data_IF_424467425088
#
_entry.id   IF_424467425088
#
_cell.length_a   1.000
_cell.length_b   1.000
_cell.length_c   1.000
_cell.angle_alpha   90.00
_cell.angle_beta   90.00
_cell.angle_gamma   90.00
#
_symmetry.space_group_name_H-M   'P 1'
#
loop_
_entity.id
_entity.type
_entity.pdbx_description
1 polymer ?
#
# COMPACT_ATOMS: atom_id res chain seq x y z
N UNK A 1 -12.45 -30.43 44.03
CA UNK A 1 -11.58 -29.86 44.34
C UNK A 1 -11.35 -29.05 44.97
N UNK A 2 -10.09 -28.60 45.81
CA UNK A 2 -9.28 -28.26 46.94
C UNK A 2 -9.06 -26.98 46.24
N UNK A 3 -8.99 -25.31 46.53
CA UNK A 3 -8.67 -24.52 46.30
C UNK A 3 -7.62 -24.01 46.12
N UNK A 4 -6.80 -23.56 45.19
CA UNK A 4 -5.52 -22.96 45.06
C UNK A 4 -4.86 -22.22 46.23
N UNK A 5 -5.50 -21.18 47.30
CA UNK A 5 -4.98 -20.81 48.07
C UNK A 5 -4.94 -21.63 49.65
N UNK A 6 -5.09 -23.16 49.78
CA UNK A 6 -4.97 -23.63 50.97
C UNK A 6 -3.66 -24.36 50.92
N UNK A 7 -2.94 -23.88 51.85
CA UNK A 7 -1.64 -24.48 51.99
C UNK A 7 -1.27 -25.94 53.13
N UNK A 8 -2.70 -26.24 54.05
CA UNK A 8 -3.12 -27.25 54.93
C UNK A 8 -4.22 -27.67 54.81
N UNK A 9 -4.29 -29.18 55.01
CA UNK A 9 -5.85 -29.56 55.24
C UNK A 9 -5.83 -30.45 56.72
N UNK A 10 -6.49 -29.59 57.56
CA UNK A 10 -6.54 -29.97 58.63
C UNK A 10 -6.94 -31.98 59.03
N UNK A 11 -6.83 -31.91 60.25
CA UNK A 11 -6.82 -33.02 60.47
C UNK A 11 -8.73 -33.73 60.64
N UNK A 12 -8.72 -34.31 60.11
CA UNK A 12 -10.21 -35.11 60.03
C UNK A 12 -11.48 -34.01 59.08
N UNK A 13 -10.61 -33.13 58.59
CA UNK A 13 -11.12 -32.08 57.78
C UNK A 13 -12.30 -32.68 56.72
N UNK A 14 -12.26 -33.36 55.74
CA UNK A 14 -13.48 -34.07 55.40
C UNK A 14 -13.59 -35.39 56.11
N UNK A 15 -13.41 -35.94 57.18
CA UNK A 15 -13.85 -37.58 58.03
C UNK A 15 -15.10 -37.16 57.54
N UNK A 16 -15.76 -38.50 57.34
CA UNK A 16 -17.05 -39.37 57.07
C UNK A 16 -17.68 -38.53 55.63
N UNK A 17 -17.05 -38.13 54.86
CA UNK A 17 -17.60 -37.56 53.29
C UNK A 17 -17.46 -39.16 52.69
N UNK A 18 -18.24 -39.85 52.69
CA UNK A 18 -18.42 -41.29 52.53
C UNK A 18 -18.81 -41.33 51.14
N UNK A 19 -19.20 -40.19 50.45
CA UNK A 19 -19.41 -40.00 49.01
C UNK A 19 -18.52 -39.13 47.92
N UNK A 20 -17.41 -39.27 48.62
CA UNK A 20 -16.36 -38.31 48.04
C UNK A 20 -15.23 -39.19 48.03
N UNK A 21 -15.99 -39.55 45.99
CA UNK A 21 -15.02 -40.85 45.34
C UNK A 21 -13.45 -40.21 44.51
N UNK A 22 -13.63 -38.67 44.62
CA UNK A 22 -12.23 -38.12 43.90
C UNK A 22 -12.29 -36.70 44.59
N UNK A 23 -10.63 -36.61 44.87
CA UNK A 23 -10.36 -35.27 45.54
C UNK A 23 -8.88 -34.84 44.09
N UNK A 24 -8.91 -33.69 43.91
CA UNK A 24 -8.37 -33.07 43.58
C UNK A 24 -7.34 -32.34 44.02
N UNK A 25 -5.94 -32.39 44.63
CA UNK A 25 -5.22 -31.23 46.13
C UNK A 25 -4.34 -30.91 44.96
N UNK A 26 -4.04 -29.65 44.95
CA UNK A 26 -3.23 -29.10 44.15
C UNK A 26 -1.60 -28.98 45.01
N UNK A 27 -0.37 -28.73 44.36
CA UNK A 27 0.90 -28.79 45.19
C UNK A 27 1.11 -27.41 45.91
N UNK A 28 -0.13 -26.72 46.09
CA UNK A 28 0.24 -25.23 47.17
C UNK A 28 -0.20 -26.43 48.56
N UNK A 29 -0.95 -27.05 48.67
CA UNK A 29 -1.30 -27.57 49.77
C UNK A 29 0.29 -28.98 49.80
N UNK A 30 1.04 -28.27 50.88
CA UNK A 30 2.14 -28.58 51.46
C UNK A 30 1.67 -29.81 52.79
N UNK A 31 0.68 -29.49 53.67
CA UNK A 31 0.77 -30.37 54.69
C UNK A 31 -0.79 -31.37 54.80
N UNK A 32 -0.95 -32.38 54.71
CA UNK A 32 -2.57 -33.07 54.84
C UNK A 32 -2.48 -33.69 56.24
N UNK A 33 -3.16 -33.22 57.35
CA UNK A 33 -2.87 -33.75 58.57
C UNK A 33 -3.99 -35.36 58.96
N UNK A 34 -3.37 -35.86 59.66
CA UNK A 34 -3.85 -37.20 60.21
C UNK A 34 -5.37 -36.99 59.90
N UNK A 35 -5.31 -38.19 59.56
CA UNK A 35 -7.27 -38.61 58.77
C UNK A 35 -8.10 -37.77 58.15
N UNK A 36 -7.12 -36.69 57.56
CA UNK A 36 -8.05 -35.43 56.75
C UNK A 36 -9.05 -36.14 55.93
N UNK A 37 -8.67 -37.00 55.25
CA UNK A 37 -9.34 -37.57 54.03
C UNK A 37 -9.66 -39.29 53.93
N UNK A 38 -10.62 -39.63 53.21
CA UNK A 38 -11.30 -40.82 53.12
C UNK A 38 -11.09 -41.54 54.52
N UNK A 39 -11.82 -40.82 55.59
CA UNK A 39 -12.00 -41.92 56.71
C UNK A 39 -13.08 -41.46 57.29
N UNK A 40 -14.10 -42.76 58.08
CA UNK A 40 -14.84 -42.38 58.59
C UNK A 40 -15.60 -43.04 60.04
N UNK A 41 -16.49 -42.75 60.62
CA UNK A 41 -16.42 -43.54 61.72
C UNK A 41 -17.85 -44.02 61.66
N UNK A 42 -17.79 -45.49 61.59
CA UNK A 42 -18.76 -46.73 62.00
C UNK A 42 -19.47 -46.33 63.65
N UNK A 43 -20.97 -45.64 62.87
CA UNK A 43 -21.81 -45.63 64.47
C UNK A 43 -22.12 -46.75 65.72
N UNK A 44 -21.72 -47.68 65.49
CA UNK A 44 -21.69 -48.67 66.09
C UNK A 44 -20.34 -49.88 66.88
N UNK A 45 -20.27 -49.63 67.86
CA UNK A 45 -19.35 -50.01 68.75
C UNK A 45 -17.95 -49.43 67.80
N UNK A 46 -17.21 -50.29 69.33
CA UNK A 46 -15.74 -49.80 69.73
C UNK A 46 -14.46 -50.55 69.12
N UNK A 47 -14.72 -50.74 67.77
CA UNK A 47 -13.87 -50.99 66.84
C UNK A 47 -13.07 -49.90 65.42
N UNK A 48 -12.48 -49.37 65.57
CA UNK A 48 -11.31 -48.83 64.56
C UNK A 48 -12.25 -47.70 63.85
N UNK A 49 -11.26 -46.65 62.85
CA UNK A 49 -11.26 -45.84 62.45
C UNK A 49 -11.20 -46.54 61.08
N UNK A 50 -12.50 -46.74 60.15
CA UNK A 50 -12.12 -47.27 59.05
C UNK A 50 -11.96 -46.16 57.79
N UNK A 51 -11.43 -46.90 56.51
CA UNK A 51 -11.26 -46.26 55.50
C UNK A 51 -12.08 -46.68 54.20
N UNK A 52 -12.36 -45.48 53.87
CA UNK A 52 -13.15 -45.23 51.97
C UNK A 52 -11.90 -45.55 50.85
N UNK A 53 -11.64 -46.89 50.68
CA UNK A 53 -10.38 -47.51 49.88
C UNK A 53 -10.88 -46.67 48.44
N UNK A 54 -12.09 -46.57 47.96
CA UNK A 54 -12.75 -46.23 46.81
C UNK A 54 -12.36 -44.50 46.71
N UNK A 55 -12.01 -44.07 47.77
CA UNK A 55 -11.68 -42.61 47.45
C UNK A 55 -10.00 -42.42 46.49
N UNK A 56 -10.20 -42.00 45.84
CA UNK A 56 -9.09 -41.65 44.67
C UNK A 56 -8.60 -40.40 44.91
N UNK A 57 -7.43 -39.72 45.19
CA UNK A 57 -6.41 -39.16 45.50
C UNK A 57 -5.73 -38.49 44.38
N UNK A 58 -5.89 -37.34 43.67
CA UNK A 58 -5.13 -37.05 42.83
C UNK A 58 -4.99 -35.30 42.78
N UNK A 59 -3.09 -35.83 42.06
CA UNK A 59 -2.34 -34.84 42.27
C UNK A 59 -0.98 -34.62 41.60
N UNK A 60 -0.13 -33.67 42.08
CA UNK A 60 1.10 -34.07 41.64
C UNK A 60 2.05 -34.79 41.64
N UNK A 61 2.95 -35.70 40.87
CA UNK A 61 4.08 -36.55 41.33
C UNK A 61 4.26 -35.87 42.37
N UNK A 62 4.98 -36.53 43.43
CA UNK A 62 5.96 -36.16 44.40
C UNK A 62 5.19 -34.80 45.75
N UNK A 63 3.84 -34.71 45.19
CA UNK A 63 3.26 -33.60 46.21
C UNK A 63 2.78 -34.41 47.30
N UNK A 64 2.35 -33.44 48.63
CA UNK A 64 1.53 -34.32 49.70
C UNK A 64 0.86 -34.84 49.69
N UNK A 65 0.19 -35.05 48.22
CA UNK A 65 -1.36 -35.41 47.80
C UNK A 65 -0.73 -37.17 47.92
N UNK A 66 0.17 -37.29 46.72
CA UNK A 66 0.81 -38.62 46.79
C UNK A 66 0.85 -39.23 48.00
N UNK A 67 2.12 -38.21 48.42
CA UNK A 67 2.46 -39.29 50.12
C UNK A 67 1.14 -39.20 50.50
N UNK A 68 0.55 -38.66 51.04
CA UNK A 68 -0.82 -39.00 51.78
C UNK A 68 -1.70 -40.08 51.29
N UNK A 69 -1.67 -40.58 50.03
CA UNK A 69 -2.20 -41.37 49.39
C UNK A 69 -1.60 -42.56 49.82
N UNK A 70 -0.37 -42.67 49.66
CA UNK A 70 0.38 -43.83 49.79
C UNK A 70 0.39 -44.13 51.58
N UNK A 71 0.84 -43.51 52.40
CA UNK A 71 1.05 -43.68 53.66
C UNK A 71 -0.58 -44.18 54.02
N UNK A 72 -1.60 -44.17 53.11
CA UNK A 72 -2.56 -44.09 54.00
C UNK A 72 -3.21 -45.28 52.85
N UNK A 73 -3.07 -46.02 51.80
CA UNK A 73 -3.21 -46.76 50.80
C UNK A 73 -4.55 -46.51 50.01
N UNK A 74 -4.87 -45.53 49.94
CA UNK A 74 -5.30 -44.79 48.64
C UNK A 74 -5.14 -44.97 47.44
N UNK A 75 -5.98 -44.86 46.46
CA UNK A 75 -5.30 -44.95 44.70
C UNK A 75 -5.33 -43.68 44.66
N UNK A 76 -3.80 -43.23 44.18
CA UNK A 76 -3.07 -42.11 43.67
C UNK A 76 -3.52 -42.35 42.12
N UNK A 77 -4.40 -41.03 41.64
CA UNK A 77 -4.22 -40.50 40.31
C UNK A 77 -3.26 -39.75 39.98
N UNK A 78 -1.99 -39.59 39.43
CA UNK A 78 -1.47 -38.30 38.31
C UNK A 78 -1.67 -37.26 37.53
N UNK A 79 -1.26 -35.92 38.28
CA UNK A 79 -2.41 -34.81 37.38
C UNK A 79 -0.68 -34.47 36.95
N UNK A 80 -0.41 -34.47 35.93
CA UNK A 80 0.67 -33.65 34.90
C UNK A 80 0.04 -32.36 34.40
N UNK A 81 0.07 -31.16 34.97
CA UNK A 81 -0.01 -29.78 35.01
C UNK A 81 0.68 -29.17 33.14
N UNK A 82 0.13 -28.39 32.52
CA UNK A 82 0.37 -27.66 31.60
C UNK A 82 1.35 -26.60 32.29
N UNK A 83 2.47 -26.16 31.60
CA UNK A 83 3.15 -25.67 32.06
C UNK A 83 3.86 -24.58 30.66
N UNK A 84 3.02 -24.77 29.47
CA UNK A 84 3.03 -23.30 29.01
C UNK A 84 2.15 -24.10 27.67
N UNK A 85 1.93 -23.07 26.86
CA UNK A 85 1.54 -23.15 25.39
C UNK A 85 2.03 -22.02 24.45
N UNK A 86 1.98 -22.89 23.54
CA UNK A 86 2.40 -21.42 22.21
C UNK A 86 1.53 -21.96 20.97
N UNK A 87 1.87 -20.82 20.11
CA UNK A 87 0.80 -20.63 18.95
C UNK A 87 1.54 -20.61 18.25
N UNK A 88 0.88 -20.90 16.89
CA UNK A 88 1.47 -21.24 15.15
C UNK A 88 2.19 -20.12 15.45
N UNK A 89 1.95 -19.03 14.76
CA UNK A 89 2.01 -17.69 14.26
C UNK A 89 1.51 -16.69 15.60
N UNK A 90 2.57 -16.01 15.53
CA UNK A 90 1.92 -14.40 16.39
C UNK A 90 1.66 -13.37 15.35
N UNK A 91 1.72 -13.45 13.98
CA UNK A 91 1.57 -12.45 12.93
C UNK A 91 1.17 -13.10 12.08
N UNK A 92 -0.34 -12.81 11.97
CA UNK A 92 -0.87 -13.07 9.96
C UNK A 92 -1.09 -11.81 9.52
N UNK A 93 -0.88 -11.77 7.80
CA UNK A 93 -1.09 -10.52 7.09
C UNK A 93 -2.21 -11.42 5.85
N UNK A 94 -3.38 -10.70 5.65
CA UNK A 94 -4.35 -11.42 5.10
C UNK A 94 -4.97 -10.60 3.99
N UNK A 95 -5.56 -11.18 3.01
CA UNK A 95 -5.94 -10.07 1.93
C UNK A 95 -7.93 -10.26 2.82
N UNK A 96 -8.61 -9.30 2.30
CA UNK A 96 -9.84 -9.94 2.64
C UNK A 96 -10.74 -10.52 2.10
N UNK A 97 -11.45 -11.20 3.07
CA UNK A 97 -12.04 -12.29 2.46
C UNK A 97 -11.09 -13.70 2.59
N UNK A 98 -10.15 -13.69 3.04
CA UNK A 98 -8.99 -14.84 3.06
C UNK A 98 -9.24 -15.21 4.67
N UNK A 99 -8.64 -16.60 5.00
CA UNK A 99 -9.09 -17.45 5.97
C UNK A 99 -7.94 -17.78 6.35
N UNK A 100 -7.17 -18.40 7.61
CA UNK A 100 -5.63 -19.03 7.86
C UNK A 100 -6.17 -19.75 8.94
N UNK A 101 -5.81 -21.30 9.20
CA UNK A 101 -5.70 -21.32 10.81
C UNK A 101 -4.56 -21.49 11.74
N UNK A 102 -5.30 -20.87 12.63
CA UNK A 102 -4.04 -21.05 13.97
C UNK A 102 -4.36 -22.16 15.06
N UNK A 103 -2.87 -22.85 15.33
CA UNK A 103 -2.71 -23.79 16.32
C UNK A 103 -1.88 -23.72 17.67
N UNK A 104 -2.25 -24.39 18.53
CA UNK A 104 -1.52 -24.35 19.61
C UNK A 104 -1.40 -25.20 20.55
N UNK A 105 0.08 -25.62 20.42
CA UNK A 105 0.78 -26.45 20.98
C UNK A 105 1.04 -26.40 22.57
N UNK A 106 0.76 -27.56 23.55
CA UNK A 106 0.92 -27.49 24.87
C UNK A 106 2.14 -28.19 24.79
N UNK A 107 2.25 -27.85 26.53
CA UNK A 107 3.93 -28.51 27.25
C UNK A 107 3.61 -28.73 28.60
N UNK A 108 3.52 -29.77 29.08
CA UNK A 108 3.87 -31.30 28.01
C UNK A 108 2.38 -31.46 27.21
N UNK A 109 2.68 -32.53 26.00
CA UNK A 109 2.03 -32.74 25.42
C UNK A 109 0.74 -34.23 26.04
N UNK A 110 0.87 -34.66 27.04
CA UNK A 110 0.66 -35.59 27.72
C UNK A 110 0.40 -35.16 29.22
N UNK A 111 0.34 -34.19 29.34
CA UNK A 111 -0.74 -33.38 30.29
C UNK A 111 -2.43 -33.51 30.41
N UNK A 112 -2.81 -34.29 31.35
CA UNK A 112 -4.10 -34.55 32.10
C UNK A 112 -4.94 -33.32 32.66
N UNK A 113 -4.38 -32.17 32.40
CA UNK A 113 -5.39 -31.21 32.17
C UNK A 113 -6.26 -30.72 30.91
N UNK A 114 -7.32 -29.90 31.64
CA UNK A 114 -8.04 -29.41 29.96
C UNK A 114 -7.83 -29.10 29.11
N UNK A 115 -7.51 -29.36 27.72
CA UNK A 115 -6.72 -28.73 27.03
C UNK A 115 -7.98 -28.01 25.81
N UNK A 116 -9.00 -27.71 26.37
CA UNK A 116 -10.13 -27.09 25.84
C UNK A 116 -9.46 -25.54 25.46
N UNK A 117 -9.23 -25.55 24.21
CA UNK A 117 -8.73 -23.83 23.69
C UNK A 117 -10.33 -23.35 23.12
N UNK A 118 -10.07 -21.95 23.93
CA UNK A 118 -11.03 -20.70 23.54
C UNK A 118 -10.19 -19.43 23.01
N UNK A 119 -11.24 -19.40 22.29
CA UNK A 119 -10.85 -18.32 20.98
C UNK A 119 -11.60 -16.98 21.11
N UNK A 120 -10.90 -15.67 20.97
CA UNK A 120 -11.55 -14.27 20.86
C UNK A 120 -10.51 -13.09 20.03
N UNK A 121 -11.71 -12.69 19.00
CA UNK A 121 -10.99 -11.35 18.58
C UNK A 121 -11.14 -9.93 19.16
N UNK A 122 -10.29 -9.09 19.43
CA UNK A 122 -10.51 -7.42 19.90
C UNK A 122 -11.00 -6.75 19.04
N UNK A 123 -11.15 -6.99 17.82
CA UNK A 123 -12.34 -6.68 16.62
C UNK A 123 -12.55 -7.61 15.28
N UNK A 124 -13.87 -8.34 16.21
CA UNK A 124 -14.64 -8.68 14.54
C UNK A 124 -14.46 -8.15 13.61
N UNK A 125 -14.70 -6.94 13.20
CA UNK A 125 -14.61 -6.16 12.01
C UNK A 125 -14.01 -6.23 11.31
N UNK A 126 -12.54 -6.53 11.72
CA UNK A 126 -11.24 -6.62 11.13
C UNK A 126 -11.23 -7.92 10.43
N UNK A 127 -10.68 -9.07 12.13
CA UNK A 127 -11.09 -10.02 11.70
C UNK A 127 -11.79 -11.41 12.83
N UNK A 128 -12.35 -12.11 12.46
CA UNK A 128 -12.72 -13.25 13.12
C UNK A 128 -12.07 -14.33 13.65
N UNK A 129 -12.19 -15.47 14.69
CA UNK A 129 -11.50 -16.35 14.67
C UNK A 129 -13.01 -17.49 15.28
N UNK A 130 -13.08 -19.13 14.76
CA UNK A 130 -13.55 -19.67 14.73
C UNK A 130 -13.18 -20.52 15.79
N UNK A 131 -13.84 -21.69 16.90
CA UNK A 131 -13.84 -22.44 17.65
C UNK A 131 -12.74 -23.14 17.19
N UNK A 132 -12.97 -23.54 16.29
CA UNK A 132 -11.59 -24.78 15.67
C UNK A 132 -10.24 -23.67 15.25
N UNK A 133 -10.05 -22.38 15.37
CA UNK A 133 -8.99 -21.66 14.99
C UNK A 133 -8.82 -20.92 13.85
N UNK A 134 -9.89 -21.41 13.04
CA UNK A 134 -9.96 -20.64 11.83
C UNK A 134 -10.02 -19.23 11.99
N UNK A 135 -9.07 -18.08 11.57
CA UNK A 135 -9.02 -16.87 11.62
C UNK A 135 -9.42 -16.22 9.83
N UNK A 136 -10.77 -15.83 10.10
CA UNK A 136 -11.31 -15.21 8.69
C UNK A 136 -11.00 -13.45 8.52
N UNK A 137 -10.50 -13.21 7.92
CA UNK A 137 -10.34 -11.46 7.49
C UNK A 137 -11.16 -11.08 7.04
N UNK A 138 -12.04 -10.03 7.71
CA UNK A 138 -13.31 -9.52 7.60
C UNK A 138 -13.93 -7.65 7.16
N UNK A 139 -12.74 -7.07 7.43
CA UNK A 139 -12.37 -6.37 7.28
C UNK A 139 -11.00 -5.35 7.40
N UNK A 140 -10.69 -4.41 6.66
CA UNK A 140 -9.11 -3.85 7.13
C UNK A 140 -8.67 -3.18 8.30
N UNK A 141 -7.38 -2.95 8.12
CA UNK A 141 -7.23 -3.02 9.61
C UNK A 141 -6.19 -3.70 10.39
N UNK A 142 -6.26 -3.71 11.71
CA UNK A 142 -5.36 -4.40 12.36
C UNK A 142 -6.35 -4.98 13.61
N UNK A 143 -6.17 -6.07 14.13
CA UNK A 143 -6.48 -6.55 15.19
C UNK A 143 -5.99 -7.95 16.07
N UNK A 144 -6.01 -8.17 16.67
CA UNK A 144 -5.65 -9.19 17.57
C UNK A 144 -6.28 -10.66 18.14
N UNK A 145 -6.13 -11.88 17.96
CA UNK A 145 -6.59 -13.03 18.10
C UNK A 145 -6.24 -13.54 19.13
N UNK A 146 -6.75 -14.08 20.14
CA UNK A 146 -6.22 -14.58 21.43
C UNK A 146 -6.74 -15.94 21.97
N UNK A 147 -5.75 -16.73 22.11
CA UNK A 147 -6.01 -18.06 22.64
C UNK A 147 -5.54 -18.65 23.60
N UNK A 148 -7.00 -19.27 24.84
CA UNK A 148 -7.04 -19.49 25.95
C UNK A 148 -7.07 -20.52 26.43
N UNK A 149 -6.24 -21.16 27.03
CA UNK A 149 -6.19 -22.78 27.45
C UNK A 149 -5.87 -22.38 29.20
N UNK A 150 -6.95 -22.62 29.92
CA UNK A 150 -7.11 -22.63 31.45
C UNK A 150 -6.79 -21.07 31.72
N UNK A 151 -5.62 -20.63 32.51
CA UNK A 151 -4.90 -19.30 32.66
C UNK A 151 -3.99 -18.84 31.65
N UNK A 152 -3.58 -20.21 30.76
CA UNK A 152 -2.61 -19.92 29.91
C UNK A 152 -3.35 -19.05 28.76
N UNK A 153 -2.42 -17.75 28.07
CA UNK A 153 -2.93 -16.64 27.09
C UNK A 153 -1.57 -17.19 25.87
N UNK A 154 -2.07 -16.67 24.41
CA UNK A 154 -1.45 -16.64 23.80
C UNK A 154 -2.20 -15.91 22.76
N UNK A 155 -1.19 -14.81 21.87
CA UNK A 155 -1.91 -13.79 21.14
C UNK A 155 -1.14 -13.99 19.53
N UNK A 156 -2.30 -13.60 18.82
CA UNK A 156 -2.09 -13.39 17.02
C UNK A 156 -1.59 -12.04 16.30
N UNK A 157 -1.77 -11.30 16.00
CA UNK A 157 -1.61 -10.12 15.45
C UNK A 157 -2.13 -10.31 14.19
N UNK A 158 -3.67 -9.98 13.82
CA UNK A 158 -3.69 -9.95 12.26
C UNK A 158 -3.72 -8.66 12.08
N UNK A 159 -3.51 -8.64 10.22
CA UNK A 159 -3.17 -7.22 9.36
C UNK A 159 -4.02 -8.05 8.43
N UNK A 160 -5.24 -6.88 8.13
CA UNK A 160 -5.99 -7.22 7.01
C UNK A 160 -6.29 -6.26 6.02
N UNK A 161 -5.85 -5.98 4.51
CA UNK A 161 -5.60 -5.25 3.38
C UNK A 161 -6.24 -5.44 2.31
N UNK A 162 -7.00 -4.75 1.41
CA UNK A 162 -7.44 -4.99 -0.09
C UNK A 162 -6.16 -4.92 -1.16
N UNK A 163 -5.95 -5.87 -1.69
CA UNK A 163 -4.94 -4.98 -2.78
C UNK A 163 -6.09 -4.40 -3.83
N UNK A 164 -5.16 -3.41 -4.55
CA UNK A 164 -5.91 -2.66 -5.65
C UNK A 164 -6.49 -3.56 -6.73
N UNK A 165 -7.19 -3.74 -7.54
CA UNK A 165 -7.89 -4.36 -8.65
C UNK A 165 -7.75 -3.23 -10.38
N UNK A 166 -7.67 -3.80 -10.95
CA UNK A 166 -7.55 -2.96 -12.25
C UNK A 166 -8.93 -2.19 -12.34
N UNK A 167 -10.07 -2.84 -12.58
CA UNK A 167 -11.41 -2.22 -12.48
C UNK A 167 -11.37 -1.34 -11.59
N UNK A 168 -11.12 -0.94 -10.60
CA UNK A 168 -11.45 0.04 -9.62
C UNK A 168 -10.78 1.59 -10.11
N UNK A 169 -9.89 1.17 -10.68
CA UNK A 169 -8.95 2.52 -11.18
C UNK A 169 -9.34 3.08 -12.54
N UNK A 170 -10.04 4.38 -12.67
CA UNK A 170 -10.29 5.27 -13.74
C UNK A 170 -9.92 6.16 -14.03
N UNK A 171 -9.35 6.89 -15.03
CA UNK A 171 -8.87 8.12 -15.26
C UNK A 171 -9.35 9.14 -16.60
N UNK A 172 -9.52 10.47 -16.45
CA UNK A 172 -10.35 11.25 -17.24
C UNK A 172 -10.19 11.08 -18.47
N UNK A 173 -9.13 10.76 -18.94
CA UNK A 173 -8.74 10.62 -20.47
C UNK A 173 -7.63 9.46 -20.90
N UNK A 174 -7.50 8.78 -22.04
CA UNK A 174 -7.08 7.88 -22.19
C UNK A 174 -6.38 8.45 -23.44
N UNK A 175 -6.01 9.89 -23.94
CA UNK A 175 -5.38 10.23 -24.90
C UNK A 175 -5.73 12.37 -24.77
N UNK A 176 -4.26 12.58 -25.25
CA UNK A 176 -4.14 14.05 -25.14
C UNK A 176 -3.06 13.99 -26.27
N UNK A 177 -3.22 15.78 -26.26
CA UNK A 177 -2.36 16.29 -27.68
C UNK A 177 -1.17 17.04 -27.00
N UNK A 178 0.29 16.74 -26.95
CA UNK A 178 1.31 17.57 -26.35
C UNK A 178 0.99 19.09 -26.20
N UNK A 179 1.51 18.76 -24.73
CA UNK A 179 1.29 20.56 -24.90
C UNK A 179 2.48 21.39 -24.66
N UNK A 180 3.50 20.76 -24.13
CA UNK A 180 4.83 21.04 -23.76
C UNK A 180 4.96 21.39 -22.22
N UNK A 181 3.75 20.74 -21.14
CA UNK A 181 3.57 20.53 -20.30
C UNK A 181 3.46 18.96 -19.68
N UNK A 182 3.49 18.84 -18.50
CA UNK A 182 3.42 17.77 -17.83
C UNK A 182 1.53 17.37 -18.22
N UNK A 183 1.11 15.94 -18.66
CA UNK A 183 -0.22 16.05 -18.54
C UNK A 183 -0.83 14.84 -17.58
N UNK A 184 -1.50 15.40 -16.38
CA UNK A 184 -1.85 14.35 -15.52
C UNK A 184 -3.12 14.44 -15.45
N UNK A 185 -3.13 13.63 -15.93
CA UNK A 185 -5.43 12.75 -16.07
C UNK A 185 -6.17 12.89 -14.69
N UNK A 186 -6.87 13.46 -14.01
CA UNK A 186 -7.19 12.73 -13.18
C UNK A 186 -7.27 11.39 -12.71
N UNK A 187 -7.54 11.19 -11.80
CA UNK A 187 -7.55 9.50 -11.25
C UNK A 187 -8.79 9.55 -9.96
N UNK A 188 -9.54 8.68 -10.40
CA UNK A 188 -10.66 7.88 -9.36
C UNK A 188 -10.57 6.44 -9.20
N UNK A 189 -10.47 6.45 -7.96
CA UNK A 189 -10.14 4.98 -7.27
C UNK A 189 -11.65 4.76 -6.72
N UNK A 190 -12.21 3.05 -6.38
CA UNK A 190 -13.20 3.10 -6.03
C UNK A 190 -13.14 1.76 -5.07
N UNK A 191 -13.78 1.58 -4.10
CA UNK A 191 -13.99 0.13 -3.21
C UNK A 191 -15.51 -0.02 -2.60
N UNK A 192 -16.07 -0.59 -4.28
CA UNK A 192 -17.73 -0.86 -4.18
C UNK A 192 -18.15 0.91 -4.15
N UNK A 193 -19.19 0.88 -3.83
CA UNK A 193 -19.61 2.20 -3.82
C UNK A 193 -18.83 3.41 -3.06
N UNK A 194 -17.43 2.99 -2.46
CA UNK A 194 -16.94 3.76 -1.74
C UNK A 194 -15.68 4.52 -2.76
N UNK A 195 -15.69 5.87 -2.92
CA UNK A 195 -15.13 6.79 -3.67
C UNK A 195 -13.27 6.72 -2.45
N UNK A 196 -12.20 6.48 -2.80
CA UNK A 196 -10.93 6.21 -2.13
C UNK A 196 -10.18 7.60 -2.16
N UNK A 197 -9.61 8.14 -1.02
CA UNK A 197 -8.97 9.48 -1.27
C UNK A 197 -7.53 9.14 -1.11
N UNK A 198 -7.12 10.37 -2.21
CA UNK A 198 -5.83 10.42 -2.35
C UNK A 198 -5.01 11.11 -1.35
N UNK A 199 -3.58 9.97 -1.44
CA UNK A 199 -2.88 10.60 -0.10
C UNK A 199 -2.98 9.58 1.29
N UNK A 200 -4.43 9.58 1.27
CA UNK A 200 -4.68 8.75 2.39
C UNK A 200 -5.02 7.58 1.97
N UNK A 201 -5.80 7.12 1.38
CA UNK A 201 -5.91 5.40 0.85
C UNK A 201 -4.76 4.85 -0.88
N UNK A 202 -4.28 5.86 -1.40
CA UNK A 202 -3.88 5.85 -2.34
C UNK A 202 -2.69 6.31 -2.79
N UNK A 203 -2.02 6.78 -3.54
CA UNK A 203 -0.58 7.81 -4.53
C UNK A 203 -1.03 7.59 -5.69
N UNK A 204 -0.59 8.39 -6.32
CA UNK A 204 -0.47 8.30 -8.08
C UNK A 204 0.89 9.33 -8.47
N UNK A 205 1.24 8.70 -8.96
CA UNK A 205 2.56 8.48 -9.74
C UNK A 205 2.31 8.69 -11.64
N UNK A 206 3.20 9.34 -12.36
CA UNK A 206 3.01 9.32 -14.03
C UNK A 206 4.52 9.06 -14.32
N UNK A 207 4.46 8.52 -15.49
CA UNK A 207 5.62 8.50 -16.86
C UNK A 207 5.65 8.77 -17.69
N UNK A 208 6.68 9.41 -18.48
CA UNK A 208 6.55 9.50 -19.79
C UNK A 208 5.57 10.51 -19.92
N UNK A 209 5.36 11.59 -19.41
CA UNK A 209 3.95 12.14 -19.13
C UNK A 209 4.07 13.38 -20.21
N UNK A 210 5.06 13.50 -20.38
CA UNK A 210 5.49 15.17 -21.08
C UNK A 210 5.19 14.69 -22.78
N UNK A 211 6.33 14.13 -23.59
CA UNK A 211 6.23 14.21 -24.82
C UNK A 211 5.54 13.11 -25.24
N UNK A 212 5.07 13.32 -26.54
CA UNK A 212 4.49 12.18 -27.25
C UNK A 212 4.93 11.00 -27.41
N UNK A 213 3.80 10.07 -27.49
CA UNK A 213 4.34 8.67 -27.36
C UNK A 213 3.18 8.38 -26.09
N UNK A 214 3.58 6.60 -25.29
CA UNK A 214 2.68 5.99 -24.42
C UNK A 214 3.43 6.40 -23.33
N UNK A 215 2.29 7.11 -22.44
CA UNK A 215 2.61 7.50 -20.91
C UNK A 215 1.59 6.71 -20.01
N UNK A 216 1.81 7.20 -18.97
CA UNK A 216 1.23 5.85 -17.45
C UNK A 216 1.14 6.17 -16.61
N UNK A 217 0.23 6.30 -16.09
CA UNK A 217 -0.40 6.90 -14.35
C UNK A 217 -0.46 5.49 -13.65
N UNK A 218 0.36 5.27 -12.77
CA UNK A 218 0.44 4.28 -11.99
C UNK A 218 0.02 4.90 -10.81
N UNK A 219 -0.98 3.82 -10.13
CA UNK A 219 -2.17 3.90 -8.98
C UNK A 219 -1.65 3.42 -7.70
N UNK A 220 -0.47 3.66 -6.54
CA UNK A 220 -0.32 3.08 -5.57
C UNK A 220 -0.77 3.10 -4.38
N UNK A 221 -1.58 1.51 -3.90
CA UNK A 221 -2.82 1.55 -2.66
C UNK A 221 -1.73 1.89 -1.39
N UNK A 222 -1.83 2.33 -0.39
CA UNK A 222 -1.03 2.87 1.00
C UNK A 222 -1.91 2.70 1.97
N UNK A 223 -2.08 2.43 3.13
CA UNK A 223 -2.89 1.93 4.27
C UNK A 223 -3.45 1.05 4.14
N UNK A 224 -4.73 0.39 4.58
CA UNK A 224 -5.35 -0.19 4.20
C UNK A 224 -5.54 -0.56 2.77
N UNK A 225 -5.19 -0.42 1.70
CA UNK A 225 -4.35 -0.54 0.87
C UNK A 225 -3.48 -0.87 -0.25
N UNK A 226 -3.65 -1.79 -0.48
CA UNK A 226 -2.25 -2.51 -1.12
C UNK A 226 -2.05 -2.28 -2.78
N UNK A 227 -0.72 -3.31 -2.82
CA UNK A 227 -0.75 -3.15 -4.54
C UNK A 227 -0.61 -2.12 -5.51
N UNK A 228 -0.47 -2.15 -6.60
CA UNK A 228 -0.58 -1.36 -7.63
C UNK A 228 -0.93 -1.29 -8.98
N UNK A 229 -1.67 -0.42 -9.83
CA UNK A 229 -2.41 -0.51 -10.79
C UNK A 229 -1.59 0.32 -11.65
N UNK A 230 -1.26 0.05 -13.10
CA UNK A 230 -0.94 1.17 -14.21
C UNK A 230 -1.89 1.42 -14.80
N UNK A 231 -1.90 2.38 -15.53
CA UNK A 231 -3.07 3.12 -16.44
C UNK A 231 -2.30 3.36 -18.06
N UNK A 232 -2.15 2.76 -18.67
CA UNK A 232 -1.51 3.53 -20.20
C UNK A 232 -2.44 4.54 -20.86
N UNK A 233 -2.06 6.48 -20.70
CA UNK A 233 -2.76 7.23 -21.79
C UNK A 233 -1.97 7.47 -22.80
N UNK A 234 -2.08 7.98 -23.89
CA UNK A 234 -1.20 8.16 -25.36
C UNK A 234 -1.73 9.72 -25.30
N UNK A 235 0.06 10.55 -25.72
CA UNK A 235 0.12 11.49 -25.89
C UNK A 235 0.02 11.54 -26.86
N UNK A 236 -0.29 12.37 -27.83
CA UNK A 236 -0.52 12.45 -29.52
C UNK A 236 0.28 13.86 -29.50
N UNK A 237 1.20 14.31 -31.04
CA UNK A 237 2.06 14.98 -31.69
C UNK A 237 0.80 16.21 -31.42
N UNK A 238 1.91 17.70 -31.30
CA UNK A 238 0.95 19.09 -31.74
C UNK A 238 1.20 18.76 -33.11
N UNK A 239 -0.10 19.36 -33.85
CA UNK A 239 0.47 20.17 -34.86
C UNK A 239 1.19 21.51 -34.99
N UNK A 240 1.89 21.71 -35.94
CA UNK A 240 2.36 22.56 -36.42
C UNK A 240 1.35 23.73 -37.48
N UNK A 241 0.83 24.63 -36.74
CA UNK A 241 -0.10 25.74 -37.34
C UNK A 241 0.47 26.98 -37.68
N UNK A 242 -0.73 27.64 -39.16
CA UNK A 242 -0.24 28.71 -39.99
C UNK A 242 0.58 29.64 -38.60
N UNK A 243 -0.40 29.92 -37.44
CA UNK A 243 0.02 31.01 -36.43
C UNK A 243 1.43 30.81 -35.81
N UNK A 244 1.96 29.82 -35.56
CA UNK A 244 3.34 29.42 -35.22
C UNK A 244 4.58 29.86 -36.18
N UNK A 245 4.12 30.07 -37.35
CA UNK A 245 5.59 30.25 -38.46
C UNK A 245 5.38 31.52 -38.91
N UNK A 246 6.64 32.41 -38.65
CA UNK A 246 6.87 33.92 -38.79
C UNK A 246 8.33 33.55 -39.75
N UNK A 247 7.99 34.29 -40.79
CA UNK A 247 9.63 34.84 -41.45
C UNK A 247 10.13 36.29 -41.21
N UNK A 248 10.95 36.01 -40.76
CA UNK A 248 11.92 37.63 -40.60
C UNK A 248 12.07 38.58 -41.89
N UNK A 249 11.84 37.85 -43.07
CA UNK A 249 12.06 38.71 -44.52
C UNK A 249 10.82 37.79 -45.32
N UNK A 250 10.13 38.49 -45.60
CA UNK A 250 9.23 37.93 -47.31
C UNK A 250 9.72 38.12 -49.02
N UNK A 251 10.67 38.86 -48.52
CA UNK A 251 11.34 39.51 -49.91
C UNK A 251 13.06 39.78 -49.73
N UNK A 252 13.09 38.63 -50.78
CA UNK A 252 14.86 38.27 -50.35
C UNK A 252 15.31 38.94 -52.26
N UNK A 253 16.56 39.67 -52.36
CA UNK A 253 17.30 40.19 -53.39
C UNK A 253 17.99 39.15 -54.02
N UNK A 254 17.78 38.45 -55.48
CA UNK A 254 18.73 37.90 -56.07
C UNK A 254 20.19 37.40 -55.94
N UNK A 255 20.81 36.44 -55.44
CA UNK A 255 22.28 36.47 -55.38
C UNK A 255 23.08 35.39 -56.62
N UNK A 256 22.08 34.90 -56.88
CA UNK A 256 22.79 33.85 -57.54
C UNK A 256 22.84 32.34 -57.20
N UNK A 257 22.38 32.62 -55.58
CA UNK A 257 22.55 31.00 -55.14
C UNK A 257 21.09 31.16 -53.95
N UNK A 258 21.30 29.39 -53.36
CA UNK A 258 20.18 29.14 -52.70
C UNK A 258 19.67 30.05 -51.50
N UNK A 259 18.13 30.90 -50.98
CA UNK A 259 18.10 31.51 -50.60
C UNK A 259 17.13 31.31 -49.76
N UNK A 260 17.73 31.54 -48.30
CA UNK A 260 16.46 30.63 -46.92
C UNK A 260 16.63 31.40 -46.01
N UNK A 261 15.41 32.23 -46.30
CA UNK A 261 14.90 33.35 -44.99
C UNK A 261 14.63 32.84 -43.56
N UNK A 262 14.88 33.10 -42.66
CA UNK A 262 14.89 32.69 -41.15
C UNK A 262 13.67 32.76 -40.98
N UNK A 263 13.57 31.74 -40.31
CA UNK A 263 12.00 31.20 -39.85
C UNK A 263 12.29 30.90 -38.32
N UNK A 264 11.29 31.52 -38.01
CA UNK A 264 10.76 31.65 -35.93
C UNK A 264 9.74 30.85 -36.10
N UNK A 265 9.50 29.72 -35.31
CA UNK A 265 8.54 28.94 -34.82
C UNK A 265 8.28 29.06 -33.87
N UNK A 266 6.98 29.23 -33.27
CA UNK A 266 6.82 29.39 -31.87
C UNK A 266 5.25 28.80 -31.31
N UNK A 267 5.39 27.82 -30.31
CA UNK A 267 4.18 27.86 -29.37
C UNK A 267 4.26 28.38 -28.27
N UNK A 268 3.00 29.26 -28.30
CA UNK A 268 2.75 30.38 -27.75
C UNK A 268 4.38 31.05 -27.03
N UNK A 269 4.44 31.16 -26.15
CA UNK A 269 5.88 31.84 -25.78
C UNK A 269 7.70 30.89 -26.24
N UNK A 270 6.90 29.83 -26.16
CA UNK A 270 7.82 28.61 -26.33
C UNK A 270 9.07 28.62 -27.97
N UNK A 271 9.50 28.72 -28.53
CA UNK A 271 10.28 29.05 -29.70
C UNK A 271 10.69 27.35 -29.56
N UNK A 272 10.51 27.37 -30.71
CA UNK A 272 10.90 25.82 -31.56
C UNK A 272 11.90 25.37 -32.12
N UNK A 273 12.99 24.31 -31.75
CA UNK A 273 13.78 24.10 -32.05
C UNK A 273 13.97 23.50 -33.59
N UNK A 274 14.97 24.29 -34.53
CA UNK A 274 15.42 23.46 -35.94
C UNK A 274 15.85 22.28 -36.06
N UNK A 275 15.14 20.95 -36.73
CA UNK A 275 16.12 19.67 -36.55
C UNK A 275 15.64 18.90 -35.30
N UNK A 276 14.79 19.15 -33.69
CA UNK A 276 14.71 18.67 -32.95
C UNK A 276 12.78 18.42 -32.57
N UNK A 277 12.02 19.91 -33.19
CA UNK A 277 10.87 20.01 -33.11
C UNK A 277 10.39 20.06 -33.99
N UNK A 278 11.18 20.99 -35.72
CA UNK A 278 10.27 20.86 -36.88
C UNK A 278 11.72 20.48 -37.95
N UNK A 279 11.54 20.82 -39.06
CA UNK A 279 13.26 20.60 -40.18
C UNK A 279 11.87 21.27 -41.52
N UNK A 280 13.24 22.00 -41.99
CA UNK A 280 12.96 22.87 -43.52
C UNK A 280 13.18 22.44 -44.58
N UNK A 281 12.12 22.45 -45.99
CA UNK A 281 12.27 22.45 -47.37
C UNK A 281 12.18 23.38 -47.94
N UNK A 282 12.78 23.96 -48.87
CA UNK A 282 13.14 25.15 -49.77
C UNK A 282 12.65 24.45 -51.04
N UNK A 283 11.63 25.62 -51.67
CA UNK A 283 11.46 24.73 -53.00
C UNK A 283 11.47 26.62 -53.69
N UNK A 284 11.63 26.67 -55.12
CA UNK A 284 12.21 27.56 -56.21
C UNK A 284 12.96 28.79 -55.13
N UNK A 285 13.81 28.24 -54.26
CA UNK A 285 14.56 29.71 -53.51
C UNK A 285 15.50 30.00 -54.36
N UNK A 286 15.80 30.20 -55.57
CA UNK A 286 16.76 30.30 -56.38
C UNK A 286 16.41 31.48 -57.22
N UNK A 287 15.83 31.25 -58.26
CA UNK A 287 15.57 32.14 -59.37
C UNK A 287 14.35 33.50 -58.92
N UNK A 288 14.57 34.06 -59.78
CA UNK A 288 13.63 35.36 -59.49
C UNK A 288 12.25 35.28 -60.28
N UNK A 289 10.93 35.61 -59.82
CA UNK A 289 9.86 35.29 -60.81
C UNK A 289 9.30 33.97 -60.67
N UNK A 290 9.65 33.27 -59.34
CA UNK A 290 9.09 31.77 -58.74
C UNK A 290 8.31 32.42 -57.56
N UNK A 291 7.05 31.76 -57.27
CA UNK A 291 6.79 31.78 -56.16
C UNK A 291 7.91 30.61 -55.51
N UNK A 292 8.93 31.52 -54.50
CA UNK A 292 9.41 30.55 -53.73
C UNK A 292 9.01 30.17 -52.28
N UNK A 293 9.15 29.05 -51.82
CA UNK A 293 8.52 28.29 -50.43
C UNK A 293 9.46 27.75 -49.60
N UNK A 294 9.10 28.18 -48.07
CA UNK A 294 9.71 27.31 -47.22
C UNK A 294 8.31 25.97 -46.48
N UNK A 295 8.46 25.35 -46.21
CA UNK A 295 7.45 24.27 -45.90
C UNK A 295 8.24 23.77 -44.59
N UNK A 296 7.56 23.99 -43.43
CA UNK A 296 8.20 23.77 -41.98
C UNK A 296 7.39 22.63 -41.94
N UNK A 297 7.75 21.34 -41.41
CA UNK A 297 7.44 19.78 -41.41
C UNK A 297 8.14 20.05 -39.41
N UNK A 298 7.05 19.33 -38.90
CA UNK A 298 6.64 18.97 -37.46
C UNK A 298 7.54 17.50 -37.63
N UNK A 299 8.64 17.60 -36.05
CA UNK A 299 8.73 16.12 -35.65
C UNK A 299 9.17 16.40 -34.37
N UNK A 300 9.78 15.17 -33.81
CA UNK A 300 9.89 15.38 -32.59
C UNK A 300 8.39 14.66 -31.92
N UNK A 301 8.07 15.82 -31.26
CA UNK A 301 6.96 16.28 -30.21
C UNK A 301 5.71 16.69 -31.34
N UNK A 302 6.06 17.32 -32.11
CA UNK A 302 5.37 17.99 -33.37
C UNK A 302 4.71 17.41 -34.65
N UNK A 303 3.88 17.29 -35.33
CA UNK A 303 3.16 16.78 -36.82
C UNK A 303 3.04 17.72 -37.86
N UNK A 304 2.49 17.18 -38.55
CA UNK A 304 1.77 17.96 -40.09
C UNK A 304 2.90 19.42 -40.48
N UNK A 305 2.57 20.02 -41.14
CA UNK A 305 3.60 21.28 -41.72
C UNK A 305 2.98 22.61 -42.52
N UNK A 306 3.39 23.40 -42.24
CA UNK A 306 2.76 24.83 -43.10
C UNK A 306 3.92 25.49 -44.29
N UNK A 307 3.48 25.84 -44.78
CA UNK A 307 3.74 26.68 -46.04
C UNK A 307 3.72 27.70 -45.87
N UNK A 308 4.83 28.49 -45.98
CA UNK A 308 5.13 30.16 -46.37
C UNK A 308 5.84 30.49 -47.59
N UNK A 309 5.73 31.52 -48.47
CA UNK A 309 6.02 31.79 -49.47
C UNK A 309 6.76 33.42 -49.68
N UNK A 310 7.81 33.65 -49.87
CA UNK A 310 8.46 34.61 -50.60
C UNK A 310 9.08 35.02 -51.27
N UNK A 311 8.92 36.21 -51.85
CA UNK A 311 9.24 36.57 -53.10
C UNK A 311 10.90 37.03 -53.19
N UNK A 312 11.63 36.20 -54.72
CA UNK A 312 12.82 36.67 -54.35
C UNK A 312 12.52 37.97 -55.63
N UNK A 313 13.75 39.05 -55.70
CA UNK A 313 13.35 40.16 -56.98
C UNK A 313 15.19 40.50 -57.14
N UNK A 314 15.27 41.13 -58.26
CA UNK A 314 16.56 41.79 -58.83
C UNK A 314 16.92 42.80 -58.03
N UNK A 315 16.34 43.68 -57.76
CA UNK A 315 16.59 44.88 -56.75
C UNK A 315 15.11 45.35 -55.88
N UNK A 316 15.53 45.37 -54.37
CA UNK A 316 15.22 46.21 -54.03
C UNK A 316 14.71 47.84 -53.99
N UNK A 317 13.72 47.85 -54.48
CA UNK A 317 13.19 49.41 -54.88
C UNK A 317 12.95 49.64 -53.39
N UNK A 318 13.87 50.86 -53.38
CA UNK A 318 13.79 52.19 -51.90
C UNK A 318 12.54 52.88 -51.88
N UNK A 319 11.63 52.57 -50.90
CA UNK A 319 10.66 53.78 -50.32
C UNK A 319 11.33 54.53 -49.61
N UNK A 320 10.12 55.77 -49.88
CA UNK A 320 10.65 56.96 -49.09
C UNK A 320 10.38 56.64 -47.50
N UNK A 321 10.07 55.75 -47.15
CA UNK A 321 9.87 55.40 -45.92
C UNK A 321 11.17 54.01 -45.05
N UNK A 322 11.69 54.09 -45.94
CA UNK A 322 13.28 53.42 -45.73
C UNK A 322 14.27 54.23 -45.52
N UNK A 323 14.01 55.23 -45.80
CA UNK A 323 15.05 57.04 -46.41
C UNK A 323 14.98 57.48 -44.83
N UNK A 324 15.48 57.09 -43.27
CA UNK A 324 15.31 58.43 -42.32
C UNK A 324 16.17 59.24 -43.05
N UNK A 325 15.87 60.53 -42.91
CA UNK A 325 16.70 61.86 -42.89
C UNK A 325 17.57 61.82 -41.56
N UNK A 326 18.61 62.13 -41.49
CA UNK A 326 19.09 62.48 -39.55
C UNK A 326 19.19 63.39 -39.10
N UNK A 327 18.09 64.61 -39.72
CA UNK A 327 17.56 65.89 -39.80
C UNK A 327 16.35 66.47 -40.37
N UNK A 328 15.86 67.53 -40.40
CA UNK A 328 14.77 67.62 -41.11
C UNK A 328 14.70 68.71 -41.83
N UNK A 329 15.98 69.38 -40.79
CA UNK A 329 16.30 70.93 -40.82
C UNK A 329 17.78 71.47 -40.80
N UNK A 330 18.65 71.89 -41.38
CA UNK A 330 20.08 72.14 -41.37
C UNK A 330 20.16 73.84 -41.26
N UNK A 331 20.35 74.34 -40.52
CA UNK A 331 21.09 76.01 -40.00
C UNK A 331 22.24 76.06 -41.42
N UNK A 332 22.08 76.86 -41.98
CA UNK A 332 23.29 77.52 -43.12
C UNK A 332 24.39 77.80 -42.43
N UNK A 333 25.80 77.20 -42.22
CA UNK A 333 27.16 77.63 -41.62
C UNK A 333 27.80 78.18 -43.13
N UNK A 334 27.81 78.39 -43.99
CA UNK A 334 28.31 78.87 -44.75
C UNK A 334 29.53 78.33 -45.65
N UNK A 335 29.39 76.94 -45.19
CA UNK A 335 30.45 75.87 -45.66
C UNK A 335 30.54 74.50 -46.41
N UNK A 336 30.76 74.34 -47.04
CA UNK A 336 30.64 73.11 -48.23
C UNK A 336 30.34 71.88 -47.38
N UNK A 337 29.11 71.41 -46.93
CA UNK A 337 28.67 70.11 -46.10
C UNK A 337 29.06 68.67 -47.27
N UNK A 338 30.24 67.84 -46.74
CA UNK A 338 30.63 67.17 -47.73
C UNK A 338 29.88 65.45 -46.72
N UNK A 339 28.74 65.22 -47.64
CA UNK A 339 28.04 63.98 -47.03
C UNK A 339 28.85 62.71 -48.20
N UNK A 340 29.45 61.99 -47.27
CA UNK A 340 29.86 60.41 -47.99
C UNK A 340 28.72 59.84 -48.10
N UNK A 341 27.57 59.79 -49.25
CA UNK A 341 26.85 58.47 -49.47
C UNK A 341 28.02 57.40 -49.25
#
# INVERSE_FOLDING_TARGET
MIPLSVTTIGSYAFSSCDNLTRIVIPETVTNIEKRALGFYSSGASLVGTQKDLNLVIAGVKGSEAERYANENGFTFEEIIPITGIKISQTELVLEKGESKGLSISIEPEDTTEDKTVTWSSDNESVAKVGEDGIVTAVGNGKTKITATIGEYTQTCTVTVFTPLAEERVTISTDSAVYSGEEIRPSVTVKDGEKILEQDKDYTVGYENNINAGDATVKVTGIGDYTGTVSKGFKIQKAPIVDSMVTLKETTLVYTGKELTPEVVVKDGDRILVKDIDYILDYKNNIDVGTTAQVVVIGCGNYISGVTKEFEIVDTIQLSDSMVTLEKDEYSYTGEKQSNLL
#
